data_IF_516737141793
#
_entry.id   IF_516737141793
#
_cell.length_a   1.000
_cell.length_b   1.000
_cell.length_c   1.000
_cell.angle_alpha   90.00
_cell.angle_beta   90.00
_cell.angle_gamma   90.00
#
_symmetry.space_group_name_H-M   'P 1'
#
loop_
_entity.id
_entity.type
_entity.pdbx_description
1 polymer ?
#
# COMPACT_ATOMS: atom_id res chain seq x y z
N UNK A 1 2.30 -1.73 -8.93
CA UNK A 1 3.93 -1.13 -8.70
C UNK A 1 3.55 -0.10 -7.19
N UNK A 2 4.56 -0.13 -6.94
CA UNK A 2 4.72 0.42 -5.63
C UNK A 2 5.52 1.70 -5.16
N UNK A 3 6.92 1.32 -6.28
CA UNK A 3 8.03 2.57 -6.21
C UNK A 3 7.27 3.71 -6.66
N UNK A 4 8.02 4.87 -6.81
CA UNK A 4 7.72 6.60 -6.95
C UNK A 4 9.09 6.59 -7.16
N UNK A 5 9.65 6.67 -8.86
CA UNK A 5 10.93 6.82 -8.79
C UNK A 5 11.40 8.53 -9.33
N UNK A 6 10.02 8.93 -9.12
CA UNK A 6 10.54 10.50 -8.77
C UNK A 6 10.98 10.81 -7.07
N UNK A 7 11.00 9.95 -6.50
CA UNK A 7 11.66 9.93 -5.00
C UNK A 7 12.80 9.69 -4.71
N UNK A 8 14.29 10.26 -4.55
CA UNK A 8 15.70 10.01 -4.21
C UNK A 8 15.55 9.32 -2.85
N UNK A 9 15.82 7.82 -2.81
CA UNK A 9 15.62 6.81 -1.78
C UNK A 9 16.67 7.34 -0.67
N UNK A 10 17.91 8.13 -0.75
CA UNK A 10 18.65 8.70 0.38
C UNK A 10 17.55 9.39 0.97
N UNK A 11 17.21 10.46 0.37
CA UNK A 11 15.87 11.37 1.03
C UNK A 11 14.90 10.69 1.89
N UNK A 12 14.32 9.94 1.16
CA UNK A 12 12.71 9.35 1.67
C UNK A 12 12.76 8.28 1.10
N UNK A 13 13.55 6.85 1.88
CA UNK A 13 12.86 5.41 1.18
C UNK A 13 11.56 5.19 1.47
N UNK A 14 11.04 5.59 2.39
CA UNK A 14 9.69 5.00 2.48
C UNK A 14 8.63 5.44 1.05
N UNK A 15 9.35 6.79 1.03
CA UNK A 15 8.01 7.34 -0.18
C UNK A 15 8.30 7.11 -1.08
N UNK A 16 9.86 6.59 -1.31
CA UNK A 16 10.52 5.86 -2.90
C UNK A 16 9.90 4.88 -3.07
N UNK A 17 10.10 3.31 -2.03
CA UNK A 17 9.66 2.33 -1.99
C UNK A 17 7.99 2.13 -2.22
N UNK A 18 7.40 2.99 -1.63
CA UNK A 18 5.76 3.07 -1.56
C UNK A 18 4.90 3.33 -1.88
N UNK A 19 5.49 5.02 -2.57
CA UNK A 19 5.12 6.25 -2.77
C UNK A 19 3.83 6.31 -3.76
N UNK A 20 4.07 4.89 -4.74
CA UNK A 20 2.91 5.00 -5.81
C UNK A 20 2.09 4.07 -5.37
N UNK A 21 2.63 3.35 -4.32
CA UNK A 21 1.32 2.21 -3.59
C UNK A 21 0.47 3.34 -2.56
N UNK A 22 0.82 4.09 -1.91
CA UNK A 22 0.12 5.47 -1.37
C UNK A 22 -1.07 6.02 -2.15
N UNK A 23 -0.76 6.81 -3.43
CA UNK A 23 -1.10 7.64 -4.42
C UNK A 23 -2.64 6.75 -5.21
N UNK A 24 -2.37 5.40 -5.12
CA UNK A 24 -3.31 4.41 -5.55
C UNK A 24 -3.93 3.98 -4.84
N UNK A 25 -4.14 3.46 -3.57
CA UNK A 25 -4.55 2.93 -2.55
C UNK A 25 -4.74 4.03 -1.35
N UNK A 26 -6.58 4.13 -1.62
CA UNK A 26 -6.79 5.14 -0.34
C UNK A 26 -7.20 4.27 0.55
N UNK A 27 -7.20 4.52 1.94
CA UNK A 27 -7.71 3.79 3.14
C UNK A 27 -9.63 3.84 2.93
N UNK A 28 -9.98 2.50 3.16
CA UNK A 28 -11.15 2.22 3.15
C UNK A 28 -12.05 2.77 3.83
N UNK A 29 -13.70 3.49 4.27
CA UNK A 29 -13.98 4.00 5.24
C UNK A 29 -14.04 3.10 6.12
N UNK A 30 -14.33 2.06 6.34
CA UNK A 30 -14.29 1.21 7.15
C UNK A 30 -13.28 0.66 7.71
N UNK A 31 -12.27 0.84 7.58
CA UNK A 31 -10.83 0.60 7.98
C UNK A 31 -10.35 1.49 8.69
N UNK A 32 -9.06 1.80 9.91
CA UNK A 32 -8.77 3.03 10.37
C UNK A 32 -7.15 2.67 9.53
N UNK A 33 -6.74 1.64 8.51
CA UNK A 33 -5.56 1.72 8.10
C UNK A 33 -5.51 0.63 7.08
N UNK A 34 -4.77 0.46 5.84
CA UNK A 34 -4.65 -0.32 5.19
C UNK A 34 -2.92 -0.64 4.64
N UNK A 35 -3.13 -1.44 4.54
CA UNK A 35 -1.37 -2.42 3.85
C UNK A 35 -1.26 -3.26 3.43
N UNK A 36 -0.59 -3.86 3.42
CA UNK A 36 0.31 -4.90 2.12
C UNK A 36 -0.63 -6.00 3.18
N UNK A 37 -0.62 -6.04 4.29
CA UNK A 37 -1.34 -7.40 4.82
C UNK A 37 -2.71 -7.44 5.47
N UNK A 38 -2.98 -6.18 5.15
CA UNK A 38 -4.49 -5.91 5.06
C UNK A 38 -5.09 -6.25 3.71
N UNK A 39 -4.50 -6.41 2.48
CA UNK A 39 -5.12 -6.70 0.84
C UNK A 39 -4.89 -8.29 1.45
N UNK A 40 -3.10 -8.69 1.79
CA UNK A 40 -3.47 -10.33 2.16
C UNK A 40 -4.43 -10.81 2.43
N UNK A 41 -5.02 -10.13 3.63
CA UNK A 41 -6.19 -10.59 4.55
C UNK A 41 -7.87 -10.93 3.93
N UNK A 42 -7.79 -9.93 3.65
CA UNK A 42 -8.82 -9.82 2.48
C UNK A 42 -9.04 -10.64 1.38
N UNK A 43 -7.93 -10.97 0.69
CA UNK A 43 -7.93 -11.71 -0.36
C UNK A 43 -8.22 -13.29 0.07
N UNK A 44 -7.29 -13.62 0.91
CA UNK A 44 -7.72 -14.92 2.10
C UNK A 44 -9.30 -15.05 2.16
N UNK A 45 -9.70 -14.15 3.15
CA UNK A 45 -10.99 -13.73 3.16
C UNK A 45 -12.37 -14.19 2.07
N UNK A 46 -12.06 -14.05 0.76
CA UNK A 46 -12.48 -13.68 -0.49
C UNK A 46 -12.58 -15.13 -1.09
N UNK A 47 -11.12 -15.75 -1.08
CA UNK A 47 -10.92 -17.27 -1.27
C UNK A 47 -11.45 -18.27 -0.23
N UNK A 48 -12.14 -17.79 0.66
CA UNK A 48 -13.05 -18.65 1.47
C UNK A 48 -14.54 -18.61 1.48
N UNK A 49 -14.75 -18.48 0.32
CA UNK A 49 -16.52 -18.23 -0.53
C UNK A 49 -16.06 -19.89 -1.18
#
# INVERSE_FOLDING_TARGET
>A
ESIDEGVQPCEDFFQFACGTWLKNNRIPDDTGAQDTFNVLRTQLDNNVV
#
